data_IF_359842905425
#
_entry.id   IF_359842905425
#
_cell.length_a   1.000
_cell.length_b   1.000
_cell.length_c   1.000
_cell.angle_alpha   90.00
_cell.angle_beta   90.00
_cell.angle_gamma   90.00
#
_symmetry.space_group_name_H-M   'P 1'
#
loop_
_entity.id
_entity.type
_entity.pdbx_description
1 polymer ?
#
# COMPACT_ATOMS: atom_id res chain seq x y z
N UNK A 1 21.51 4.12 -12.34
CA UNK A 1 20.87 4.09 -11.16
C UNK A 1 21.57 2.59 -10.16
N UNK A 2 22.06 2.31 -9.35
CA UNK A 2 22.07 0.80 -8.98
C UNK A 2 21.11 0.30 -8.37
N UNK A 3 19.61 0.79 -8.26
CA UNK A 3 18.47 0.11 -8.20
C UNK A 3 17.99 -0.27 -9.21
N UNK A 4 17.83 0.04 -10.24
CA UNK A 4 17.40 -0.55 -11.59
C UNK A 4 18.35 -1.14 -11.75
N UNK A 5 19.16 -1.35 -11.90
CA UNK A 5 20.17 -2.48 -12.19
C UNK A 5 19.68 -3.83 -11.60
N UNK A 6 20.17 -3.49 -10.30
CA UNK A 6 19.64 -4.51 -9.56
C UNK A 6 18.48 -5.19 -9.85
N UNK A 7 17.24 -4.80 -9.83
CA UNK A 7 15.75 -5.33 -10.35
C UNK A 7 15.68 -6.17 -11.61
N UNK A 8 16.38 -4.97 -12.55
CA UNK A 8 16.85 -6.01 -13.73
C UNK A 8 17.80 -7.00 -13.72
N UNK A 9 18.52 -7.01 -12.96
CA UNK A 9 19.61 -8.64 -13.04
C UNK A 9 18.77 -9.43 -11.95
N UNK A 10 17.78 -9.29 -10.91
CA UNK A 10 16.72 -10.25 -10.74
C UNK A 10 15.28 -10.42 -11.52
N UNK A 11 15.33 -9.86 -12.71
CA UNK A 11 14.12 -9.96 -13.14
C UNK A 11 12.63 -9.29 -12.58
N UNK A 12 12.83 -8.63 -11.75
CA UNK A 12 12.30 -7.66 -11.16
C UNK A 12 11.48 -6.36 -12.48
N UNK A 13 10.24 -6.67 -13.21
CA UNK A 13 9.62 -5.55 -13.67
C UNK A 13 9.16 -3.97 -13.17
N UNK A 14 9.10 -3.08 -12.79
CA UNK A 14 9.07 -2.07 -12.51
C UNK A 14 8.00 -1.58 -12.99
N UNK A 15 6.59 -1.43 -12.22
CA UNK A 15 5.40 -0.64 -12.89
C UNK A 15 5.63 0.75 -12.88
N UNK A 16 5.40 1.61 -13.93
CA UNK A 16 4.63 2.91 -13.92
C UNK A 16 3.77 3.23 -13.14
N UNK A 17 4.28 4.07 -11.99
CA UNK A 17 3.40 4.76 -11.11
C UNK A 17 3.86 6.23 -11.38
N UNK A 18 2.30 6.85 -11.26
CA UNK A 18 2.18 8.77 -11.63
C UNK A 18 2.64 9.21 -10.51
N UNK A 19 3.82 10.32 -10.13
CA UNK A 19 3.62 10.93 -8.77
C UNK A 19 2.26 11.50 -8.17
N UNK A 20 2.72 11.41 -7.09
CA UNK A 20 1.82 12.37 -6.08
C UNK A 20 0.05 11.28 -6.31
N UNK A 21 0.18 10.34 -6.43
CA UNK A 21 -1.14 8.77 -6.69
C UNK A 21 -0.89 7.95 -5.33
N UNK A 22 -1.12 8.26 -4.34
CA UNK A 22 -1.31 7.39 -3.05
C UNK A 22 -2.52 6.90 -3.09
N UNK A 23 -3.72 7.29 -3.74
CA UNK A 23 -4.62 6.47 -4.30
C UNK A 23 -4.82 5.61 -4.93
N UNK A 24 -3.23 5.23 -6.02
CA UNK A 24 -3.40 4.13 -6.72
C UNK A 24 -2.28 2.99 -6.18
N UNK A 25 -1.72 3.40 -4.76
CA UNK A 25 -0.75 2.60 -4.53
C UNK A 25 -1.34 1.57 -3.04
N UNK A 26 -1.40 0.27 -3.34
CA UNK A 26 -2.17 -0.50 -2.42
C UNK A 26 -1.34 0.00 -0.90
N UNK A 27 -0.02 0.12 -0.51
CA UNK A 27 0.49 0.53 0.59
C UNK A 27 -0.64 1.30 1.49
N UNK A 28 -0.69 2.59 0.68
CA UNK A 28 -1.43 3.88 1.36
C UNK A 28 -2.90 3.63 0.87
N UNK A 29 -3.51 3.02 0.20
CA UNK A 29 -4.96 3.37 0.98
C UNK A 29 -5.50 1.34 1.31
N UNK A 30 -4.54 0.74 1.54
CA UNK A 30 -4.75 -0.86 2.44
C UNK A 30 -4.29 -0.86 3.79
N UNK A 31 -2.75 -1.17 3.35
CA UNK A 31 -2.47 -1.48 4.13
C UNK A 31 -1.89 -0.25 6.02
N UNK A 32 -1.36 1.08 4.96
CA UNK A 32 -1.04 1.78 6.06
C UNK A 32 -2.79 2.21 6.82
N UNK A 33 -3.41 2.22 6.11
CA UNK A 33 -5.12 2.52 6.97
C UNK A 33 -5.50 1.47 8.11
N UNK A 34 -5.35 0.22 7.78
CA UNK A 34 -5.18 -0.77 8.90
C UNK A 34 -4.51 -1.12 9.75
N UNK A 35 -3.21 -0.33 9.41
CA UNK A 35 -2.07 -0.70 10.69
C UNK A 35 -2.61 0.64 11.54
N UNK A 36 -2.72 1.91 10.54
CA UNK A 36 -2.49 3.24 11.77
C UNK A 36 -4.28 2.97 12.58
N UNK A 37 -5.23 2.38 11.64
CA UNK A 37 -6.47 2.29 12.55
C UNK A 37 -6.41 1.12 13.67
N UNK A 38 -5.96 -0.06 14.09
CA UNK A 38 -5.25 -1.09 15.31
C UNK A 38 -4.01 -0.09 16.01
N UNK A 39 -3.60 0.29 15.69
CA UNK A 39 -2.20 1.19 16.56
C UNK A 39 -2.40 2.35 17.32
N UNK A 40 -3.25 2.96 16.09
CA UNK A 40 -3.88 4.53 17.24
C UNK A 40 -4.24 4.62 18.40
N UNK A 41 -3.36 5.38 18.85
CA UNK A 41 -3.61 5.74 20.49
C UNK A 41 -2.35 5.16 21.30
N UNK A 42 -2.15 4.05 20.68
CA UNK A 42 -1.28 3.37 21.49
C UNK A 42 0.21 3.63 21.73
N UNK A 43 0.99 3.80 23.21
CA UNK A 43 2.09 4.28 23.25
C UNK A 43 3.16 3.07 23.16
N UNK A 44 4.18 3.08 22.33
CA UNK A 44 5.24 1.95 22.84
C UNK A 44 6.22 2.87 23.19
N UNK A 45 6.80 1.85 24.20
CA UNK A 45 7.99 2.16 24.86
C UNK A 45 9.03 1.62 24.71
N UNK A 46 8.97 0.81 23.67
CA UNK A 46 10.39 0.38 22.98
C UNK A 46 10.15 -0.22 21.56
N UNK A 47 11.47 -0.32 20.53
CA UNK A 47 10.65 -0.63 19.42
C UNK A 47 10.47 -1.95 19.02
N UNK A 48 11.24 -3.06 19.93
CA UNK A 48 10.50 -4.37 19.73
C UNK A 48 9.25 -4.78 20.30
N UNK A 49 8.75 -3.90 21.10
CA UNK A 49 7.33 -3.70 20.95
C UNK A 49 6.20 -3.45 20.11
N UNK A 50 6.83 -2.58 19.17
CA UNK A 50 6.46 -1.54 18.16
C UNK A 50 6.03 -2.99 17.02
N UNK A 51 7.19 -3.37 16.70
CA UNK A 51 7.55 -4.31 15.57
C UNK A 51 6.69 -5.47 16.07
N UNK A 52 6.59 -6.08 17.26
CA UNK A 52 5.70 -7.11 17.52
C UNK A 52 4.74 -7.15 17.15
N UNK A 53 4.31 -5.85 17.75
CA UNK A 53 2.84 -5.26 17.56
C UNK A 53 2.22 -5.00 15.86
N UNK A 54 3.18 -4.44 15.11
CA UNK A 54 3.02 -4.36 13.85
C UNK A 54 2.70 -5.71 12.87
N UNK A 55 3.99 -6.94 13.53
CA UNK A 55 3.94 -8.38 12.35
C UNK A 55 2.57 -8.88 13.12
N UNK A 56 2.11 -8.54 14.08
CA UNK A 56 0.73 -9.38 14.46
C UNK A 56 0.02 -8.64 13.80
N UNK A 57 -0.44 -7.58 13.90
CA UNK A 57 -1.70 -6.67 12.89
C UNK A 57 -1.38 -7.29 11.07
N UNK A 58 0.00 -7.53 10.55
CA UNK A 58 0.32 -7.84 9.28
C UNK A 58 -0.60 -9.33 9.17
N UNK A 59 0.26 -10.34 9.99
CA UNK A 59 -0.13 -11.35 10.19
C UNK A 59 -1.11 -11.64 10.20
N UNK A 60 -2.66 -10.62 10.59
CA UNK A 60 -4.02 -11.19 10.68
C UNK A 60 -4.38 -10.87 9.63
N UNK A 61 -3.86 -10.08 8.89
CA UNK A 61 -4.13 -9.69 7.23
C UNK A 61 -4.73 -10.92 6.87
N UNK A 62 -6.09 -11.56 6.00
CA UNK A 62 -6.33 -12.38 5.61
C UNK A 62 -5.30 -12.40 4.02
N UNK A 63 -5.28 -13.60 3.35
CA UNK A 63 -4.47 -13.44 2.05
C UNK A 63 -5.46 -13.19 1.14
N UNK A 64 -6.88 -13.47 1.14
CA UNK A 64 -8.30 -12.78 0.33
C UNK A 64 -8.24 -11.57 0.32
N UNK A 65 -7.69 -10.79 1.10
CA UNK A 65 -8.05 -9.31 1.37
C UNK A 65 -6.78 -8.91 0.29
N UNK A 66 -5.55 -9.19 0.41
CA UNK A 66 -4.30 -8.87 -0.80
C UNK A 66 -4.96 -9.48 -2.17
N UNK A 67 -5.11 -10.48 -2.26
CA UNK A 67 -6.00 -10.53 -3.90
C UNK A 67 -6.81 -9.03 -4.21
N UNK A 68 -7.87 -9.04 -2.99
CA UNK A 68 -8.75 -8.35 -3.25
C UNK A 68 -8.49 -6.90 -3.61
N UNK A 69 -6.94 -6.57 -3.14
CA UNK A 69 -6.51 -5.05 -3.45
C UNK A 69 -6.21 -4.47 -4.53
N UNK A 70 -5.59 -6.03 -4.93
CA UNK A 70 -5.02 -5.52 -6.61
C UNK A 70 -6.46 -5.61 -7.43
N UNK A 71 -7.53 -6.13 -7.37
CA UNK A 71 -9.31 -6.39 -7.95
C UNK A 71 -9.29 -4.88 -8.29
N UNK A 72 -8.92 -4.16 -6.42
CA UNK A 72 -9.30 -2.47 -5.69
C UNK A 72 -8.71 -1.55 -7.16
N UNK A 73 -6.80 -2.39 -6.87
CA UNK A 73 -6.33 -1.25 -7.79
C UNK A 73 -6.56 -1.03 -9.04
N UNK A 74 -7.12 -2.24 -10.11
CA UNK A 74 -7.99 -2.02 -11.31
C UNK A 74 -8.80 -1.14 -11.16
N UNK A 75 -10.00 -1.26 -10.43
CA UNK A 75 -10.93 -0.23 -10.38
C UNK A 75 -10.35 1.15 -9.92
N UNK A 76 -9.71 1.70 -9.15
CA UNK A 76 -8.74 2.61 -8.68
C UNK A 76 -7.81 3.29 -9.97
N UNK A 77 -7.38 2.54 -10.93
CA UNK A 77 -6.69 2.78 -12.02
C UNK A 77 -7.76 3.24 -13.13
N UNK A 78 -9.08 2.75 -13.37
CA UNK A 78 -10.08 2.81 -14.18
C UNK A 78 -10.89 4.35 -13.55
N UNK A 79 -11.13 4.57 -12.46
CA UNK A 79 -11.30 5.78 -12.03
C UNK A 79 -10.46 6.98 -11.99
N UNK A 80 -8.93 6.91 -12.05
CA UNK A 80 -7.99 7.88 -12.20
C UNK A 80 -8.75 8.26 -13.71
N UNK A 81 -8.57 7.24 -15.11
CA UNK A 81 -8.77 7.36 -16.17
C UNK A 81 -10.37 8.74 -16.53
N UNK A 82 -11.52 7.95 -15.65
CA UNK A 82 -12.57 8.84 -15.41
C UNK A 82 -12.60 9.68 -15.30
N UNK A 83 -11.67 10.01 -14.12
CA UNK A 83 -11.66 11.53 -13.45
C UNK A 83 -10.18 12.24 -14.33
N UNK A 84 -10.06 11.77 -15.48
CA UNK A 84 -8.86 12.50 -16.13
C UNK A 84 -7.45 12.53 -15.31
N UNK A 85 -7.04 11.59 -14.47
CA UNK A 85 -6.44 11.98 -13.60
C UNK A 85 -6.26 12.88 -12.37
N UNK A 86 -7.66 13.56 -11.98
CA UNK A 86 -8.07 13.86 -11.10
C UNK A 86 -8.27 13.46 -9.66
N UNK A 87 -8.03 13.40 -8.39
CA UNK A 87 -8.58 12.69 -7.37
C UNK A 87 -9.13 12.31 -7.29
N UNK A 88 -9.75 11.28 -6.85
CA UNK A 88 -11.25 10.82 -7.08
C UNK A 88 -12.07 10.19 -5.55
N UNK A 89 -10.91 10.24 -4.57
CA UNK A 89 -11.40 10.34 -2.97
C UNK A 89 -11.26 11.26 -2.49
N UNK A 90 -12.90 11.94 -2.02
CA UNK A 90 -13.26 13.03 -1.22
C UNK A 90 -14.17 13.90 -2.16
N UNK A 91 -14.54 13.54 -3.15
CA UNK A 91 -15.46 13.95 -4.06
C UNK A 91 -17.01 13.66 -2.85
#
# INVERSE_FOLDING_TARGET
MLVKRFLDQHGVTELSHPPYSPDLSPMDFLLLPKLKGTLKGRQFTDIAYIQAAVIRELKAIPVEEFSRTFDDLYMRCQRCIVYDGDYFEGL
#
